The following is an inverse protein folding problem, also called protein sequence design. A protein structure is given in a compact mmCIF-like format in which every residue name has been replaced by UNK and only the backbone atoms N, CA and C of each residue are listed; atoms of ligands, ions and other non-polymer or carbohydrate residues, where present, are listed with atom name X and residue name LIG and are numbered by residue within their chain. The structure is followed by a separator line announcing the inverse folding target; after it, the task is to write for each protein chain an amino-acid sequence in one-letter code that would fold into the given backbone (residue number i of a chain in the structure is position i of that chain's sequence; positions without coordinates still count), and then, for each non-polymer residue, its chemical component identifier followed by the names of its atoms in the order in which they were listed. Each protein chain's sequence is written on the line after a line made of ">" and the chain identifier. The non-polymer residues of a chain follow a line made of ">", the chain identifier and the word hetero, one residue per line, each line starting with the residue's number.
data_IF_365530322510
#
_entry.id   IF_365530322510
#
_cell.length_a   1.000
_cell.length_b   1.000
_cell.length_c   1.000
_cell.angle_alpha   90.00
_cell.angle_beta   90.00
_cell.angle_gamma   90.00
#
_symmetry.space_group_name_H-M   'P 1'
#
loop_
_entity.id
_entity.type
_entity.pdbx_description
1 polymer ?
#
# COMPACT_ATOMS: atom_id res chain seq x y z
N UNK A 1 5.34 -9.99 -11.47
CA UNK A 1 4.04 -10.18 -11.59
C UNK A 1 3.47 -8.86 -10.30
N UNK A 2 3.67 -8.17 -9.75
CA UNK A 2 3.26 -7.23 -9.06
C UNK A 2 4.12 -5.82 -9.00
N UNK A 3 5.03 -5.48 -9.98
CA UNK A 3 5.86 -4.25 -10.14
C UNK A 3 5.00 -3.29 -10.86
N UNK A 4 3.86 -3.53 -11.19
CA UNK A 4 3.09 -2.12 -11.95
C UNK A 4 2.15 -2.04 -11.77
N UNK A 5 1.61 -1.84 -10.12
CA UNK A 5 0.17 -1.14 -9.74
C UNK A 5 0.64 0.19 -8.90
N UNK A 6 1.56 0.40 -8.88
CA UNK A 6 2.02 1.89 -8.85
C UNK A 6 3.33 2.31 -9.24
N UNK A 7 2.73 3.67 -9.97
CA UNK A 7 3.62 4.06 -11.06
C UNK A 7 4.40 4.47 -9.90
N UNK A 8 6.04 4.97 -10.35
CA UNK A 8 7.14 5.59 -9.68
C UNK A 8 6.94 6.72 -9.47
N UNK A 9 4.93 7.60 -9.96
CA UNK A 9 4.94 8.58 -9.94
C UNK A 9 3.76 9.13 -8.87
N UNK A 10 3.28 8.05 -8.21
CA UNK A 10 2.23 7.75 -7.14
C UNK A 10 3.07 8.32 -6.18
N UNK A 11 2.68 9.44 -5.54
CA UNK A 11 3.17 9.59 -4.24
C UNK A 11 2.30 8.77 -2.70
N UNK A 12 3.07 8.08 -2.85
CA UNK A 12 2.49 7.14 -1.67
C UNK A 12 2.06 8.04 -0.17
N UNK A 13 2.83 9.52 -0.31
CA UNK A 13 2.10 10.78 0.64
C UNK A 13 0.90 10.91 0.43
N UNK A 14 0.19 10.94 -0.55
CA UNK A 14 -1.10 11.20 -1.28
C UNK A 14 -1.88 10.33 0.01
N UNK A 15 -3.06 11.23 0.58
CA UNK A 15 -4.02 10.82 1.60
C UNK A 15 -5.06 9.92 0.73
N UNK A 16 -5.23 9.96 -0.13
CA UNK A 16 -5.93 9.24 -1.02
C UNK A 16 -4.96 7.15 -0.98
N UNK A 17 -4.19 7.26 -1.01
CA UNK A 17 -3.01 6.11 -0.98
C UNK A 17 -3.40 5.41 -0.21
N UNK A 18 -3.38 5.93 1.10
CA UNK A 18 -3.58 5.90 2.76
C UNK A 18 -4.51 5.50 3.04
N UNK A 19 -5.38 5.90 2.36
CA UNK A 19 -6.81 5.37 2.83
C UNK A 19 -7.58 3.72 2.07
N UNK A 20 -6.69 3.79 1.00
CA UNK A 20 -6.87 2.56 0.05
C UNK A 20 -6.57 2.00 1.07
N UNK A 21 -5.24 1.81 1.27
CA UNK A 21 -4.40 0.85 1.84
C UNK A 21 -5.18 0.16 3.45
N UNK A 22 -5.54 1.46 3.96
CA UNK A 22 -6.13 1.26 5.45
C UNK A 22 -7.53 0.59 5.75
N UNK A 23 -7.90 0.84 3.91
CA UNK A 23 -9.43 -0.12 4.06
C UNK A 23 -9.10 -1.33 3.31
N UNK A 24 -8.16 -1.78 2.98
CA UNK A 24 -7.86 -3.31 2.52
C UNK A 24 -7.24 -3.78 2.95
N UNK A 25 -6.45 -2.93 4.85
CA UNK A 25 -6.35 -3.94 5.47
C UNK A 25 -7.06 -4.65 6.81
N UNK A 26 -8.26 -3.46 6.51
CA UNK A 26 -9.19 -3.76 7.26
C UNK A 26 -9.97 -5.13 6.76
N UNK A 27 -10.18 -5.48 5.46
CA UNK A 27 -10.63 -6.29 4.67
C UNK A 27 -10.12 -7.48 4.74
N UNK A 28 -8.16 -7.65 4.28
CA UNK A 28 -7.42 -8.81 4.46
C UNK A 28 -7.39 -9.70 6.39
N UNK A 29 -7.88 -8.77 6.93
CA UNK A 29 -7.60 -8.98 8.72
C UNK A 29 -5.83 -10.00 8.84
N UNK A 30 -6.18 -10.66 9.87
CA UNK A 30 -5.21 -11.47 10.24
C UNK A 30 -4.71 -12.33 9.71
N UNK A 31 -3.07 -12.72 9.03
CA UNK A 31 -2.09 -11.98 9.34
C UNK A 31 -1.91 -10.33 8.32
N UNK A 32 -1.47 -9.81 8.63
CA UNK A 32 -1.55 -8.62 7.73
C UNK A 32 -0.42 -8.50 6.58
N UNK A 33 -1.23 -8.98 5.58
CA UNK A 33 -0.58 -8.91 4.35
C UNK A 33 0.19 -7.59 3.46
N UNK A 34 -0.29 -6.60 4.19
CA UNK A 34 0.52 -5.31 3.60
C UNK A 34 1.23 -4.98 4.33
N UNK A 35 2.66 -5.18 4.51
CA UNK A 35 3.86 -3.87 4.46
C UNK A 35 3.71 -2.43 4.61
N UNK A 36 3.96 -1.40 5.47
CA UNK A 36 4.63 -0.21 5.32
C UNK A 36 6.27 -0.57 5.06
N UNK A 37 7.18 0.28 4.04
CA UNK A 37 8.67 0.51 3.80
C UNK A 37 8.70 1.80 3.67
N UNK A 38 9.17 2.43 4.77
CA UNK A 38 10.02 3.31 4.90
C UNK A 38 10.68 3.83 3.86
N UNK A 39 10.18 4.75 3.04
CA UNK A 39 10.75 5.50 1.49
C UNK A 39 10.76 4.69 0.65
N UNK A 40 10.08 3.96 0.46
CA UNK A 40 9.59 3.05 -0.89
C UNK A 40 8.35 2.63 -0.36
N UNK A 41 7.46 3.39 0.01
CA UNK A 41 5.83 2.70 0.18
C UNK A 41 5.27 1.57 0.92
N UNK A 42 4.56 0.62 -0.25
CA UNK A 42 3.92 -0.42 0.28
C UNK A 42 4.46 -1.68 -0.34
N UNK A 43 4.90 -2.71 0.62
CA UNK A 43 4.42 -4.32 -0.48
C UNK A 43 3.63 -5.12 0.59
N UNK A 44 3.82 -6.17 -0.44
CA UNK A 44 2.81 -7.61 0.00
C UNK A 44 3.65 -8.71 0.36
#
# INVERSE_FOLDING_TARGET
>A
LLEKAWDENTDPFTNVVRVTVMTLRRKLGEPPVIVTVPGSGYRI
#
